data_IF_497807948098
#
_entry.id   IF_497807948098
#
_cell.length_a   1.000
_cell.length_b   1.000
_cell.length_c   1.000
_cell.angle_alpha   90.00
_cell.angle_beta   90.00
_cell.angle_gamma   90.00
#
_symmetry.space_group_name_H-M   'P 1'
#
loop_
_entity.id
_entity.type
_entity.pdbx_description
1 polymer ?
#
# COMPACT_ATOMS: atom_id res chain seq x y z
N UNK A 1 11.07 -56.55 -57.10
CA UNK A 1 9.90 -55.06 -56.76
C UNK A 1 9.81 -55.06 -55.22
N UNK A 2 10.89 -54.00 -54.58
CA UNK A 2 10.84 -53.72 -53.30
C UNK A 2 10.17 -52.35 -52.66
N UNK A 3 9.07 -52.81 -51.98
CA UNK A 3 8.82 -51.56 -51.16
C UNK A 3 9.06 -50.99 -50.12
N UNK A 4 9.48 -49.67 -49.96
CA UNK A 4 9.97 -49.49 -49.03
C UNK A 4 9.03 -48.86 -48.14
N UNK A 5 8.82 -49.62 -46.80
CA UNK A 5 7.93 -48.76 -46.15
C UNK A 5 8.77 -47.89 -45.28
N UNK A 6 7.79 -46.38 -45.22
CA UNK A 6 8.36 -45.43 -44.58
C UNK A 6 7.72 -45.10 -43.59
N UNK A 7 7.92 -45.68 -42.12
CA UNK A 7 7.17 -45.10 -41.05
C UNK A 7 7.60 -43.81 -40.89
N UNK A 8 6.61 -43.02 -40.46
CA UNK A 8 6.79 -41.21 -40.50
C UNK A 8 6.43 -41.46 -38.74
N UNK A 9 7.25 -41.48 -37.92
CA UNK A 9 6.66 -40.90 -36.37
C UNK A 9 6.41 -39.46 -36.34
N UNK A 10 5.34 -39.61 -35.93
CA UNK A 10 4.43 -38.29 -35.06
C UNK A 10 5.40 -38.04 -34.12
N UNK A 11 6.11 -36.64 -33.70
CA UNK A 11 6.54 -36.04 -32.56
C UNK A 11 5.39 -35.74 -31.71
N UNK A 12 4.78 -36.04 -31.18
CA UNK A 12 4.17 -35.01 -30.12
C UNK A 12 4.61 -34.17 -29.32
N UNK A 13 4.54 -32.94 -29.63
CA UNK A 13 5.52 -31.83 -28.92
C UNK A 13 4.21 -31.60 -28.19
N UNK A 14 4.18 -31.74 -26.70
CA UNK A 14 3.91 -31.72 -25.73
C UNK A 14 4.19 -30.51 -24.92
N UNK A 15 3.89 -29.58 -25.68
CA UNK A 15 3.87 -28.22 -24.79
C UNK A 15 3.76 -27.85 -23.61
N UNK A 16 4.60 -27.83 -22.47
CA UNK A 16 4.64 -27.30 -21.38
C UNK A 16 4.08 -25.89 -21.44
N UNK A 17 2.75 -25.78 -20.77
CA UNK A 17 2.02 -24.40 -20.71
C UNK A 17 2.81 -24.05 -19.18
N UNK A 18 3.84 -23.62 -19.32
CA UNK A 18 4.44 -22.81 -17.92
C UNK A 18 3.78 -22.15 -17.43
N UNK A 19 2.83 -22.41 -16.74
CA UNK A 19 2.38 -21.58 -15.56
C UNK A 19 3.40 -20.76 -15.21
N UNK A 20 3.38 -19.28 -15.24
CA UNK A 20 3.96 -18.39 -14.87
C UNK A 20 3.87 -18.02 -13.62
N UNK A 21 5.11 -18.29 -12.26
CA UNK A 21 5.11 -18.85 -11.10
C UNK A 21 4.48 -17.45 -10.74
N UNK A 22 3.89 -16.55 -10.55
CA UNK A 22 3.54 -15.33 -10.37
C UNK A 22 2.09 -14.97 -9.41
N UNK A 23 2.16 -14.05 -8.35
CA UNK A 23 1.44 -13.51 -7.57
C UNK A 23 1.28 -12.47 -7.83
N UNK A 24 0.25 -11.64 -8.12
CA UNK A 24 -0.15 -10.81 -8.80
C UNK A 24 -1.10 -9.94 -7.06
N UNK A 25 -0.61 -8.90 -6.84
CA UNK A 25 -0.92 -8.27 -5.68
C UNK A 25 -0.90 -6.88 -6.00
N UNK A 26 -2.32 -6.08 -5.44
CA UNK A 26 -2.70 -5.28 -5.02
C UNK A 26 -2.29 -4.31 -4.01
N UNK A 27 -1.78 -3.82 -4.05
CA UNK A 27 -1.36 -3.07 -2.62
C UNK A 27 -1.38 -1.22 -2.34
N UNK A 28 -2.03 -0.79 -1.40
CA UNK A 28 -2.43 0.54 -1.28
C UNK A 28 -0.87 1.23 -1.19
N UNK A 29 -0.63 2.51 -1.58
CA UNK A 29 0.57 2.84 -2.04
C UNK A 29 1.43 3.14 -0.57
N UNK A 30 0.74 3.50 0.21
CA UNK A 30 1.87 3.40 1.69
C UNK A 30 2.42 2.24 1.79
N UNK A 31 2.26 0.99 1.49
CA UNK A 31 2.93 0.02 1.82
C UNK A 31 3.71 -0.55 1.10
N UNK A 32 3.73 0.23 0.12
CA UNK A 32 4.78 -0.16 -1.08
C UNK A 32 5.66 -0.29 -1.02
N UNK A 33 7.01 0.19 -0.85
CA UNK A 33 8.10 0.01 0.23
C UNK A 33 8.34 -1.01 0.90
N UNK A 34 7.38 -1.51 1.96
CA UNK A 34 7.46 -2.29 2.74
C UNK A 34 7.24 -3.80 2.11
N UNK A 35 6.31 -3.53 1.58
CA UNK A 35 5.60 -5.10 0.30
C UNK A 35 7.39 -5.25 -0.13
N UNK A 36 7.55 -4.10 -0.78
CA UNK A 36 8.82 -4.90 -1.86
C UNK A 36 9.84 -5.89 -1.03
N UNK A 37 10.38 -4.99 -0.11
CA UNK A 37 11.20 -5.56 0.66
C UNK A 37 10.91 -7.24 1.03
N UNK A 38 9.54 -7.32 1.60
CA UNK A 38 8.69 -8.34 2.22
C UNK A 38 8.46 -9.51 0.91
N UNK A 39 8.41 -9.36 -0.24
CA UNK A 39 7.79 -9.23 -1.28
C UNK A 39 9.46 -10.00 -1.98
N UNK A 40 10.47 -10.01 -1.93
CA UNK A 40 11.58 -10.33 -2.31
C UNK A 40 12.24 -11.77 -1.11
N UNK A 41 11.93 -11.47 -0.05
CA UNK A 41 12.39 -12.59 1.07
C UNK A 41 11.28 -13.54 0.82
N UNK A 42 9.85 -13.41 0.37
CA UNK A 42 8.40 -14.63 -0.10
C UNK A 42 9.05 -14.84 -1.16
N UNK A 43 9.68 -14.20 -2.30
CA UNK A 43 10.37 -15.12 -3.95
C UNK A 43 11.64 -15.89 -3.56
N UNK A 44 12.45 -15.48 -2.20
CA UNK A 44 13.52 -16.27 -2.88
C UNK A 44 13.55 -17.49 -1.68
N UNK A 45 12.13 -17.55 -0.91
CA UNK A 45 12.03 -18.90 0.10
C UNK A 45 10.88 -19.79 -0.51
N UNK A 46 10.29 -19.29 -1.81
CA UNK A 46 9.21 -19.88 -2.67
C UNK A 46 9.28 -20.01 -3.94
N UNK A 47 10.71 -19.23 -4.69
CA UNK A 47 10.32 -19.47 -5.71
C UNK A 47 9.44 -18.33 -6.87
N UNK A 48 8.25 -18.37 -6.00
CA UNK A 48 7.23 -17.49 -6.54
C UNK A 48 7.28 -15.94 -6.75
N UNK A 49 7.49 -15.53 -7.69
CA UNK A 49 7.64 -13.94 -8.00
C UNK A 49 6.29 -13.18 -8.18
N UNK A 50 6.46 -11.89 -6.97
CA UNK A 50 5.08 -11.36 -6.65
C UNK A 50 5.47 -9.94 -7.67
N UNK A 51 4.04 -9.96 -7.93
CA UNK A 51 4.29 -8.69 -9.21
C UNK A 51 3.02 -7.51 -8.49
N UNK A 52 3.47 -6.50 -7.91
CA UNK A 52 2.87 -5.00 -7.33
C UNK A 52 2.69 -4.15 -7.92
N UNK A 53 1.14 -3.94 -7.96
CA UNK A 53 0.31 -2.86 -8.68
C UNK A 53 0.00 -1.79 -7.28
N UNK A 54 0.22 -0.64 -7.36
CA UNK A 54 0.43 0.36 -6.34
C UNK A 54 -0.48 1.77 -6.54
N UNK A 55 -1.71 1.78 -7.08
CA UNK A 55 -2.33 3.08 -6.80
C UNK A 55 -3.15 3.28 -5.33
N UNK A 56 -4.17 4.23 -5.56
CA UNK A 56 -4.94 4.53 -4.40
C UNK A 56 -5.38 2.87 -3.98
N UNK A 57 -5.77 2.89 -2.32
CA UNK A 57 -6.79 1.96 -2.12
C UNK A 57 -7.91 1.85 -2.55
N UNK A 58 -9.18 3.01 -3.03
CA UNK A 58 -10.27 3.23 -3.84
C UNK A 58 -9.91 3.03 -5.29
N UNK A 59 -9.01 3.16 -6.11
CA UNK A 59 -8.51 3.26 -7.48
C UNK A 59 -8.45 1.36 -7.39
N UNK A 60 -7.55 0.97 -6.69
CA UNK A 60 -7.38 -0.64 -6.61
C UNK A 60 -8.78 -1.49 -6.55
N UNK A 61 -10.03 -1.24 -5.41
CA UNK A 61 -11.16 -1.56 -5.42
C UNK A 61 -11.82 -1.64 -6.77
N UNK A 62 -11.97 -0.44 -7.33
CA UNK A 62 -12.68 0.03 -9.02
C UNK A 62 -12.26 -0.84 -9.46
N UNK A 63 -10.71 -0.64 -9.75
CA UNK A 63 -10.45 -2.29 -10.53
C UNK A 63 -10.52 -3.32 -10.37
N UNK A 64 -10.49 -3.59 -9.14
CA UNK A 64 -11.24 -5.02 -8.92
C UNK A 64 -12.48 -5.49 -8.87
N UNK A 65 -13.80 -4.01 -8.86
CA UNK A 65 -15.17 -4.65 -9.39
C UNK A 65 -14.90 -4.66 -10.45
N UNK A 66 -14.22 -4.64 -11.65
CA UNK A 66 -14.43 -4.29 -12.77
C UNK A 66 -13.25 -5.86 -13.46
N UNK A 67 -12.59 -6.32 -12.57
CA UNK A 67 -12.52 -7.65 -12.71
C UNK A 67 -10.47 -7.59 -13.11
N UNK A 68 -10.44 -6.65 -12.70
CA UNK A 68 -8.43 -6.43 -12.48
C UNK A 68 -8.19 -7.83 -12.17
N UNK A 69 -6.95 -8.68 -12.36
CA UNK A 69 -6.60 -10.22 -12.31
C UNK A 69 -5.29 -9.97 -11.04
N UNK A 70 -5.85 -9.44 -9.75
CA UNK A 70 -5.15 -9.44 -8.71
C UNK A 70 -5.48 -10.85 -7.77
N UNK A 71 -4.75 -11.88 -7.32
CA UNK A 71 -4.98 -12.78 -6.31
C UNK A 71 -4.85 -12.19 -5.16
N UNK A 72 -4.49 -11.08 -4.42
CA UNK A 72 -4.66 -10.55 -3.03
C UNK A 72 -4.63 -9.06 -3.31
N UNK A 73 -5.58 -8.47 -2.24
CA UNK A 73 -5.76 -6.92 -2.20
C UNK A 73 -5.29 -6.79 -0.96
N UNK A 74 -3.87 -5.76 -0.10
CA UNK A 74 -4.09 -5.59 1.03
C UNK A 74 -4.27 -3.86 0.42
N UNK A 75 -5.59 -3.36 1.14
CA UNK A 75 -6.15 -2.00 1.71
C UNK A 75 -5.06 -1.35 2.35
N UNK A 76 -5.47 -0.10 2.80
CA UNK A 76 -5.35 0.78 3.46
C UNK A 76 -6.55 1.58 4.19
N UNK A 77 -7.53 0.48 4.16
CA UNK A 77 -9.23 0.47 5.03
C UNK A 77 -9.27 -0.72 5.43
N UNK A 78 -10.62 -1.08 6.37
CA UNK A 78 -11.23 -1.81 6.57
C UNK A 78 -12.39 -2.14 5.17
N UNK A 79 -12.84 -1.14 5.15
CA UNK A 79 -14.24 -1.09 4.37
C UNK A 79 -14.82 -1.47 2.88
N UNK A 80 -13.68 -1.54 2.17
CA UNK A 80 -13.38 -2.39 0.60
C UNK A 80 -13.17 -3.41 0.85
N UNK A 81 -12.33 -3.94 1.74
CA UNK A 81 -11.84 -6.00 1.79
C UNK A 81 -13.55 -6.06 2.42
N UNK A 82 -14.09 -5.65 3.38
CA UNK A 82 -15.37 -5.92 4.14
C UNK A 82 -16.51 -6.12 2.51
N UNK A 83 -16.50 -4.78 1.66
CA UNK A 83 -17.18 -5.09 0.58
C UNK A 83 -17.26 -5.89 -0.24
N UNK A 84 -16.39 -6.28 -0.56
CA UNK A 84 -15.78 -7.58 -1.20
C UNK A 84 -15.57 -8.88 -1.20
N UNK A 85 -15.79 -8.61 0.10
CA UNK A 85 -16.12 -10.31 0.64
C UNK A 85 -17.94 -10.57 0.99
N UNK A 86 -18.36 -9.08 1.49
CA UNK A 86 -20.22 -9.35 1.40
C UNK A 86 -20.57 -9.40 -0.62
N UNK A 87 -19.71 -9.31 -1.32
CA UNK A 87 -19.90 -9.01 -2.59
C UNK A 87 -19.70 -10.65 -3.16
N UNK A 88 -18.82 -11.29 -2.32
CA UNK A 88 -18.49 -12.43 -3.02
C UNK A 88 -17.22 -12.43 -4.04
N UNK A 89 -16.47 -11.89 -4.08
CA UNK A 89 -15.55 -11.52 -4.78
C UNK A 89 -14.09 -11.57 -4.19
N UNK A 90 -14.39 -11.79 -2.50
CA UNK A 90 -13.14 -12.10 -1.72
C UNK A 90 -13.14 -13.00 -0.61
N UNK A 91 -12.59 -13.36 -0.14
CA UNK A 91 -12.75 -14.42 1.21
C UNK A 91 -11.32 -14.24 2.06
N UNK A 92 -11.56 -14.53 2.97
CA UNK A 92 -9.91 -14.79 4.09
C UNK A 92 -9.61 -13.19 4.55
N UNK A 93 -10.55 -12.18 4.81
CA UNK A 93 -9.66 -11.17 5.47
C UNK A 93 -9.21 -11.31 6.40
N UNK A 94 -8.19 -10.40 6.78
CA UNK A 94 -7.22 -10.12 7.84
C UNK A 94 -6.71 -8.78 7.94
N UNK A 95 -6.84 -8.13 8.87
CA UNK A 95 -5.66 -7.17 9.37
C UNK A 95 -4.25 -7.21 9.86
N UNK A 96 -3.26 -6.61 8.49
CA UNK A 96 -2.26 -6.73 8.19
C UNK A 96 -0.86 -6.04 9.16
N UNK A 97 -1.86 -4.66 8.99
CA UNK A 97 -0.93 -3.66 9.72
C UNK A 97 -2.30 -2.58 10.21
N UNK A 98 -1.62 -1.65 11.34
CA UNK A 98 -2.12 -0.32 11.51
C UNK A 98 -1.38 1.09 11.12
N UNK A 99 -1.87 1.87 9.85
CA UNK A 99 -1.03 2.75 9.51
C UNK A 99 -1.05 4.18 10.29
N UNK A 100 0.38 4.57 10.45
CA UNK A 100 0.30 6.21 10.90
C UNK A 100 0.97 6.79 10.12
N UNK A 101 0.33 8.14 10.66
CA UNK A 101 0.45 9.42 9.66
C UNK A 101 1.00 10.20 10.15
N UNK A 102 1.79 10.62 9.33
CA UNK A 102 2.99 12.12 9.76
C UNK A 102 2.41 13.21 8.24
N UNK A 103 3.44 14.61 9.15
CA UNK A 103 3.20 15.29 8.52
C UNK A 103 5.05 15.74 8.22
N UNK A 104 5.29 15.95 6.92
CA UNK A 104 6.72 15.74 6.94
C UNK A 104 6.85 17.49 5.98
N UNK A 105 8.33 17.50 5.96
CA UNK A 105 8.60 19.20 5.66
C UNK A 105 9.42 18.82 4.50
N UNK A 106 9.89 19.54 3.68
CA UNK A 106 11.31 19.75 2.29
C UNK A 106 12.57 19.93 3.53
N UNK A 107 13.27 20.05 2.83
CA UNK A 107 14.61 20.02 3.57
C UNK A 107 14.90 21.57 4.05
N UNK A 108 14.46 22.91 3.00
CA UNK A 108 14.71 23.99 2.71
C UNK A 108 13.78 24.63 4.42
N UNK A 109 12.81 23.65 4.65
CA UNK A 109 11.76 23.99 5.98
C UNK A 109 12.70 24.79 7.18
N UNK A 110 12.39 25.79 7.50
CA UNK A 110 13.38 26.48 8.50
C UNK A 110 13.42 26.00 9.95
N UNK A 111 12.29 24.61 10.24
CA UNK A 111 12.56 24.55 12.01
C UNK A 111 11.58 22.83 11.21
N UNK A 112 12.08 22.04 12.85
CA UNK A 112 11.49 21.00 13.20
C UNK A 112 10.12 20.79 12.92
N UNK A 113 9.43 20.22 12.35
CA UNK A 113 8.18 19.99 11.70
C UNK A 113 7.66 19.40 12.90
N UNK A 114 6.54 20.18 13.58
CA UNK A 114 5.14 20.37 14.47
C UNK A 114 4.11 20.30 14.30
N UNK A 115 3.12 20.28 14.93
CA UNK A 115 1.43 21.09 14.97
C UNK A 115 2.04 22.28 14.34
N UNK A 116 2.21 22.77 15.10
CA UNK A 116 2.85 24.02 14.76
C UNK A 116 3.26 24.77 13.32
N UNK A 117 3.94 23.99 12.86
CA UNK A 117 4.07 24.19 11.35
C UNK A 117 3.11 24.68 10.12
N UNK A 118 1.44 23.68 10.90
CA UNK A 118 0.49 24.08 9.83
C UNK A 118 0.25 25.44 10.07
N UNK A 119 0.40 26.47 11.38
CA UNK A 119 0.05 27.66 11.60
C UNK A 119 1.12 28.41 11.05
N UNK A 120 2.66 28.20 10.55
CA UNK A 120 3.54 28.97 10.15
C UNK A 120 3.07 29.32 8.77
N UNK A 121 4.18 30.26 7.87
CA UNK A 121 4.00 30.53 6.65
C UNK A 121 4.40 29.58 5.33
N UNK A 122 4.08 29.13 4.78
CA UNK A 122 4.02 28.01 3.37
C UNK A 122 3.36 28.20 2.46
N UNK A 123 3.84 27.86 1.38
CA UNK A 123 3.42 28.04 0.13
C UNK A 123 1.80 26.98 -0.57
N UNK A 124 2.32 25.72 -0.24
CA UNK A 124 1.67 24.28 -0.33
C UNK A 124 1.60 23.17 0.81
N UNK A 125 0.20 22.61 0.86
CA UNK A 125 0.03 21.44 1.74
C UNK A 125 -0.08 20.39 0.80
N UNK A 126 0.34 19.16 0.81
CA UNK A 126 0.41 18.32 0.18
C UNK A 126 -0.56 17.18 0.92
N UNK A 127 -2.23 16.75 0.43
CA UNK A 127 -2.59 15.46 1.51
C UNK A 127 -3.24 14.88 0.35
N UNK A 128 -3.12 13.13 0.32
CA UNK A 128 -4.03 12.31 -0.55
C UNK A 128 -5.05 12.62 -1.02
N UNK A 129 -5.69 12.57 -1.94
CA UNK A 129 -7.16 12.51 -1.62
C UNK A 129 -7.69 11.73 -0.66
N UNK A 130 -8.95 12.20 0.07
CA UNK A 130 -9.45 11.92 0.96
C UNK A 130 -10.73 10.99 0.97
N UNK A 131 -11.10 10.92 -0.39
CA UNK A 131 -12.09 10.14 -0.96
C UNK A 131 -11.65 8.42 -1.76
N UNK A 132 -10.14 8.68 -2.10
CA UNK A 132 -9.88 7.73 -3.04
C UNK A 132 -8.85 6.66 -1.55
N UNK A 133 -7.60 7.54 -0.70
CA UNK A 133 -6.97 7.10 0.14
C UNK A 133 -7.46 7.60 1.49
N UNK A 134 -7.59 6.48 2.24
CA UNK A 134 -7.16 6.18 3.86
C UNK A 134 -6.49 7.30 4.45
N UNK A 135 -5.47 7.56 4.12
CA UNK A 135 -4.49 8.61 4.20
C UNK A 135 -4.70 9.95 4.68
N UNK A 136 -5.44 9.75 3.46
CA UNK A 136 -5.71 11.77 2.73
C UNK A 136 -7.38 11.57 3.96
N UNK A 137 -7.89 10.84 3.79
CA UNK A 137 -9.25 11.14 4.74
C UNK A 137 -8.51 11.10 6.34
N UNK A 138 -7.37 10.58 6.66
CA UNK A 138 -6.86 10.67 8.35
C UNK A 138 -6.30 11.86 8.19
N UNK A 139 -5.91 12.28 7.10
CA UNK A 139 -5.12 13.90 7.06
C UNK A 139 -6.62 14.73 7.05
N UNK A 140 -7.55 14.64 6.31
CA UNK A 140 -8.71 15.40 6.81
C UNK A 140 -9.09 16.13 8.41
N UNK A 141 -9.41 14.47 8.67
CA UNK A 141 -9.80 14.72 10.42
C UNK A 141 -8.45 15.55 10.76
N UNK A 142 -7.53 15.11 10.83
CA UNK A 142 -6.57 15.98 11.40
C UNK A 142 -6.64 17.24 11.85
N UNK A 143 -6.85 17.72 9.79
CA UNK A 143 -6.99 18.95 9.77
C UNK A 143 -8.56 19.97 10.26
N UNK A 144 -9.35 19.55 10.14
CA UNK A 144 -10.87 19.43 10.84
C UNK A 144 -10.76 19.28 12.43
N UNK A 145 -10.09 18.18 12.88
CA UNK A 145 -9.85 18.39 14.47
C UNK A 145 -9.17 19.51 14.75
N UNK A 146 -8.42 19.83 14.72
CA UNK A 146 -7.43 21.33 14.42
C UNK A 146 -7.95 22.51 13.83
N UNK A 147 -8.74 22.43 13.60
CA UNK A 147 -9.78 23.57 12.37
C UNK A 147 -8.72 24.59 11.77
N UNK A 148 -8.45 23.73 10.95
CA UNK A 148 -7.40 24.29 9.87
C UNK A 148 -7.66 23.85 8.71
N UNK A 149 -9.17 22.90 8.34
CA UNK A 149 -9.12 22.63 7.55
C UNK A 149 -9.87 23.60 6.13
N UNK A 150 -10.80 24.59 6.81
CA UNK A 150 -11.52 25.23 5.78
C UNK A 150 -10.09 26.58 5.24
N UNK A 151 -9.41 27.09 6.69
CA UNK A 151 -8.33 27.95 6.46
C UNK A 151 -7.77 27.80 5.53
N UNK A 152 -6.53 27.16 5.64
CA UNK A 152 -5.94 26.04 4.29
C UNK A 152 -6.46 25.48 2.96
N UNK A 153 -7.64 25.44 2.92
CA UNK A 153 -8.37 25.08 1.96
C UNK A 153 -7.27 25.54 0.29
N UNK A 154 -7.04 26.64 0.42
CA UNK A 154 -6.10 27.37 -1.25
C UNK A 154 -5.05 26.75 -1.11
N UNK A 155 -4.42 26.60 0.18
CA UNK A 155 -2.99 26.05 0.15
C UNK A 155 -2.94 24.16 0.35
N UNK A 156 -4.13 23.61 -0.09
CA UNK A 156 -3.96 22.48 -0.26
C UNK A 156 -3.71 21.80 -1.65
N UNK A 157 -2.57 21.39 -2.34
CA UNK A 157 -2.48 20.14 -3.38
C UNK A 157 -3.05 18.74 -2.70
N UNK A 158 -3.94 18.18 -3.70
CA UNK A 158 -4.28 17.00 -3.74
C UNK A 158 -3.45 16.18 -4.40
N UNK A 159 -2.78 15.16 -3.46
CA UNK A 159 -1.99 14.11 -4.52
C UNK A 159 -3.39 12.81 -4.60
N UNK A 160 -3.00 12.00 -5.99
CA UNK A 160 -3.64 10.68 -6.17
C UNK A 160 -4.11 10.12 -5.13
N UNK A 161 -2.84 9.68 -4.40
CA UNK A 161 -2.70 8.68 -3.27
C UNK A 161 -1.33 9.20 -2.30
N UNK A 162 -1.36 8.78 -1.56
CA UNK A 162 -0.12 8.75 -0.53
C UNK A 162 1.43 8.42 -1.01
N UNK A 163 1.71 8.08 -1.99
CA UNK A 163 2.44 7.86 -3.06
C UNK A 163 2.76 8.79 -3.58
N UNK A 164 2.28 9.35 -3.94
CA UNK A 164 1.91 10.53 -5.07
C UNK A 164 2.58 12.27 -4.29
N UNK A 165 1.38 11.99 -2.68
CA UNK A 165 1.95 12.91 -2.20
C UNK A 165 3.51 13.11 -1.49
N UNK A 166 3.78 11.90 -1.14
CA UNK A 166 5.26 11.74 -0.75
C UNK A 166 5.82 12.65 -1.67
N UNK A 167 5.65 11.87 -3.29
CA UNK A 167 6.68 12.53 -4.55
C UNK A 167 6.52 14.05 -4.50
N UNK A 168 5.55 15.12 -4.30
CA UNK A 168 5.18 16.12 -4.19
C UNK A 168 5.96 17.01 -3.55
N UNK A 169 6.35 16.43 -2.08
CA UNK A 169 7.01 16.79 -1.37
C UNK A 169 8.41 16.62 -1.20
N UNK A 170 9.22 15.21 -1.22
CA UNK A 170 10.01 14.58 -1.60
C UNK A 170 10.82 15.60 -3.21
N UNK A 171 9.78 16.43 -3.87
CA UNK A 171 10.27 17.12 -5.28
C UNK A 171 10.86 18.53 -4.75
N UNK A 172 10.20 19.02 -3.73
CA UNK A 172 10.11 20.19 -3.13
C UNK A 172 8.77 21.30 -3.92
N UNK A 173 7.90 20.52 -4.87
CA UNK A 173 6.65 21.12 -5.10
C UNK A 173 5.80 21.62 -4.25
N UNK A 174 6.08 21.48 -2.96
CA UNK A 174 4.91 21.44 -1.48
C UNK A 174 6.03 21.58 -0.46
N UNK A 175 5.90 22.42 0.20
CA UNK A 175 6.49 22.58 1.69
C UNK A 175 6.33 21.71 2.64
N UNK A 176 4.94 21.22 2.54
CA UNK A 176 4.50 20.37 3.55
C UNK A 176 3.80 19.34 2.71
N UNK A 177 3.39 17.65 3.63
CA UNK A 177 2.63 16.90 3.34
C UNK A 177 2.43 16.04 4.31
N UNK A 178 0.98 15.76 4.19
CA UNK A 178 0.43 14.35 5.16
C UNK A 178 1.17 13.28 4.08
N UNK A 179 2.04 12.36 4.71
CA UNK A 179 2.26 10.98 4.17
C UNK A 179 2.32 9.62 5.50
N UNK A 180 2.78 8.66 5.11
CA UNK A 180 2.73 7.62 5.96
C UNK A 180 3.94 7.63 6.30
N UNK A 181 4.19 7.24 7.65
CA UNK A 181 5.28 7.34 8.93
C UNK A 181 6.40 6.56 8.46
N UNK A 182 5.72 5.21 7.58
CA UNK A 182 6.87 4.12 6.68
C UNK A 182 7.33 5.35 6.19
N UNK A 183 6.85 6.58 5.10
CA UNK A 183 7.79 7.11 4.13
C UNK A 183 8.56 8.04 4.60
N UNK A 184 7.62 8.75 5.86
CA UNK A 184 8.64 10.11 6.57
C UNK A 184 10.08 9.13 7.33
N UNK A 185 9.81 8.28 8.16
CA UNK A 185 10.97 7.48 8.57
C UNK A 185 11.85 6.84 7.14
N UNK A 186 11.68 6.14 6.09
CA UNK A 186 12.17 5.88 4.97
C UNK A 186 13.19 7.64 4.13
N UNK A 187 12.36 8.51 4.09
CA UNK A 187 13.39 10.00 4.45
C UNK A 187 14.17 10.51 4.89
N UNK A 188 13.97 10.27 6.50
CA UNK A 188 14.75 10.13 7.39
C UNK A 188 16.34 9.97 7.46
N UNK A 189 16.25 8.78 6.79
CA UNK A 189 17.35 8.46 6.86
C UNK A 189 18.12 8.14 5.82
N UNK A 190 17.92 9.34 5.03
CA UNK A 190 18.42 9.38 3.48
C UNK A 190 18.85 11.33 3.44
N UNK A 191 18.28 11.61 4.21
CA UNK A 191 17.88 13.27 4.61
C UNK A 191 17.68 13.64 5.53
N UNK A 192 18.79 15.38 6.01
CA UNK A 192 18.20 15.88 8.04
C UNK A 192 16.49 16.44 7.24
N UNK A 193 15.54 15.71 6.76
CA UNK A 193 14.41 15.96 6.95
C UNK A 193 13.69 15.82 8.04
N UNK A 194 12.52 17.20 8.85
CA UNK A 194 11.89 16.63 9.77
C UNK A 194 10.60 15.97 9.27
N UNK A 195 9.84 15.39 10.50
CA UNK A 195 8.26 14.51 10.40
C UNK A 195 7.36 15.53 11.79
N UNK A 196 6.74 15.44 11.71
CA UNK A 196 5.73 15.41 13.14
C UNK A 196 4.78 13.98 12.81
N UNK A 197 4.92 12.72 14.08
CA UNK A 197 4.20 11.57 13.54
C UNK A 197 3.24 11.74 14.32
N UNK A 198 1.88 12.69 13.51
CA UNK A 198 0.43 12.54 13.99
C UNK A 198 0.21 11.75 15.13
N UNK A 199 -0.26 12.49 16.37
CA UNK A 199 -1.46 11.96 17.53
C UNK A 199 -2.24 11.37 17.36
N UNK A 200 -2.72 9.77 17.59
CA UNK A 200 -3.68 9.37 17.13
C UNK A 200 -5.31 10.09 18.14
N UNK A 201 -5.31 10.60 18.28
CA UNK A 201 -6.42 11.39 19.51
C UNK A 201 -6.59 12.43 17.93
N UNK A 202 -6.27 12.54 17.01
CA UNK A 202 -6.40 13.54 15.70
C UNK A 202 -7.10 12.97 14.67
N UNK A 203 -6.94 11.48 14.48
CA UNK A 203 -7.70 10.82 13.15
C UNK A 203 -8.04 9.80 13.64
N UNK A 204 -9.19 9.13 13.28
CA UNK A 204 -9.87 7.43 13.00
C UNK A 204 -8.36 6.75 13.39
N UNK A 205 -8.28 5.55 13.37
CA UNK A 205 -7.50 4.76 13.37
C UNK A 205 -7.25 3.81 11.61
N UNK A 206 -6.11 3.73 11.13
CA UNK A 206 -5.61 3.61 9.76
C UNK A 206 -5.30 2.01 9.76
N UNK A 207 -6.84 1.61 10.31
CA UNK A 207 -6.49 -0.14 9.94
C UNK A 207 -6.85 -0.65 8.65
N UNK A 208 -5.54 -1.71 8.46
CA UNK A 208 -5.57 -1.69 6.87
C UNK A 208 -5.43 -3.71 6.61
N UNK A 209 -6.80 -3.66 6.03
CA UNK A 209 -7.11 -5.23 5.90
C UNK A 209 -6.53 -5.73 4.32
N UNK A 210 -6.23 -6.74 4.28
CA UNK A 210 -5.87 -7.94 3.37
C UNK A 210 -7.44 -8.75 3.28
N UNK A 211 -7.39 -9.28 1.85
CA UNK A 211 -8.66 -9.74 1.24
C UNK A 211 -7.74 -10.69 0.53
N UNK A 212 -8.29 -11.89 0.29
CA UNK A 212 -7.64 -12.65 -1.34
C UNK A 212 -9.13 -12.91 -1.80
N UNK A 213 -8.59 -12.67 -3.72
CA UNK A 213 -9.49 -12.69 -4.24
C UNK A 213 -9.69 -13.68 -5.05
N UNK A 214 -11.53 -14.29 -4.94
CA UNK A 214 -11.43 -15.32 -5.48
C UNK A 214 -11.33 -15.91 -6.97
N UNK A 215 -11.04 -14.64 -8.25
CA UNK A 215 -10.20 -14.75 -9.59
C UNK A 215 -9.08 -15.44 -9.57
N UNK A 216 -8.31 -15.29 -8.62
CA UNK A 216 -7.13 -15.36 -8.35
C UNK A 216 -6.83 -16.55 -8.47
N UNK A 217 -5.06 -17.20 -8.21
CA UNK A 217 -4.30 -18.02 -7.79
C UNK A 217 -4.37 -17.97 -6.18
N UNK A 218 -5.74 -18.37 -5.34
CA UNK A 218 -6.46 -18.51 -4.14
C UNK A 218 -5.37 -19.27 -3.18
N UNK A 219 -4.23 -20.63 -3.34
CA UNK A 219 -3.27 -21.36 -3.32
C UNK A 219 -2.27 -20.60 -2.45
N UNK A 220 -1.42 -19.98 -3.85
CA UNK A 220 -0.69 -18.75 -3.71
C UNK A 220 -0.73 -17.62 -2.72
N UNK A 221 -2.00 -17.33 -2.91
CA UNK A 221 -2.61 -15.90 -1.89
C UNK A 221 -2.84 -16.35 -0.99
N UNK A 222 -3.12 -17.69 -0.27
CA UNK A 222 -2.82 -18.02 1.13
C UNK A 222 -1.66 -18.14 2.08
N UNK A 223 -0.68 -18.82 0.65
CA UNK A 223 0.65 -18.95 1.48
C UNK A 223 1.27 -17.55 1.39
N UNK A 224 1.18 -16.50 0.77
CA UNK A 224 1.28 -15.25 0.69
C UNK A 224 0.78 -14.66 2.34
N UNK A 225 -0.44 -14.71 2.37
CA UNK A 225 -1.48 -14.19 3.42
C UNK A 225 -0.48 -15.10 4.88
N UNK A 226 -0.30 -16.24 4.75
CA UNK A 226 0.05 -16.70 5.52
C UNK A 226 1.51 -16.28 6.25
N UNK A 227 2.57 -15.80 5.04
CA UNK A 227 4.01 -15.88 5.13
C UNK A 227 3.44 -14.10 5.76
N UNK A 228 2.82 -13.15 5.22
CA UNK A 228 2.39 -11.88 5.74
C UNK A 228 2.38 -11.72 7.37
N UNK A 229 1.46 -12.88 7.68
CA UNK A 229 0.98 -12.93 9.02
C UNK A 229 2.20 -14.13 10.40
N UNK A 230 3.28 -14.33 9.45
CA UNK A 230 4.39 -14.96 10.35
C UNK A 230 4.93 -13.82 11.31
N UNK A 231 5.61 -14.59 12.06
CA UNK A 231 5.98 -13.36 13.64
C UNK A 231 7.36 -12.52 12.70
N UNK A 232 7.91 -12.90 11.90
CA UNK A 232 9.29 -12.56 11.50
C UNK A 232 8.81 -11.10 10.48
N UNK A 233 7.93 -11.39 9.69
CA UNK A 233 7.11 -10.35 9.06
C UNK A 233 6.57 -9.35 9.73
N UNK A 234 5.90 -10.15 10.46
CA UNK A 234 5.17 -9.01 11.73
C UNK A 234 6.43 -8.06 12.40
N UNK A 235 6.99 -8.58 12.68
CA UNK A 235 8.00 -7.37 13.42
C UNK A 235 9.08 -6.39 12.08
N UNK A 236 8.82 -7.23 10.89
CA UNK A 236 9.34 -6.13 10.22
C UNK A 236 8.57 -5.04 9.77
N UNK A 237 6.71 -5.53 9.43
CA UNK A 237 6.20 -4.20 9.65
C UNK A 237 6.14 -3.21 10.29
N UNK A 238 6.50 -4.00 11.86
CA UNK A 238 6.72 -2.98 12.99
C UNK A 238 8.07 -2.03 12.71
N UNK A 239 8.88 -2.47 12.07
CA UNK A 239 10.25 -1.22 11.79
C UNK A 239 9.77 -0.55 11.13
N UNK A 240 9.23 -0.77 9.81
CA UNK A 240 8.89 0.15 8.51
C UNK A 240 7.88 0.97 9.12
N UNK A 241 7.14 1.29 10.37
CA UNK A 241 6.59 2.04 11.49
C UNK A 241 5.07 1.92 11.54
N UNK A 242 4.80 0.75 10.98
CA UNK A 242 3.50 0.47 11.40
C UNK A 242 3.39 -0.20 13.20
N UNK A 243 1.82 0.64 13.52
CA UNK A 243 1.57 -0.58 14.61
C UNK A 243 1.29 -2.15 14.18
N UNK A 244 0.56 -3.16 14.91
CA UNK A 244 0.03 -4.32 14.68
C UNK A 244 -1.44 -4.44 15.53
N UNK A 245 -2.03 -5.11 14.82
CA UNK A 245 -3.25 -5.41 15.90
C UNK A 245 -2.42 -6.45 16.37
N UNK A 246 -3.41 -6.61 17.60
CA UNK A 246 -3.46 -7.67 18.63
C UNK A 246 -3.46 -9.19 18.09
N UNK A 247 -3.09 -9.89 18.55
CA UNK A 247 -3.10 -11.88 17.88
C UNK A 247 -4.16 -12.39 18.48
N UNK A 248 -5.51 -12.35 17.72
CA UNK A 248 -6.51 -13.42 18.14
C UNK A 248 -5.69 -14.88 19.53
N UNK A 249 -6.48 -13.99 20.78
CA UNK A 249 -5.82 -15.42 21.99
C UNK A 249 -6.68 -16.98 21.70
#
# INVERSE_FOLDING_TARGET
MFIKCVIGGILLFIGFVGHTNQLYVAVASNFYSTLQQISSEFTASTGLKVVITTPSTGTLYAQILHGAPYDIFLAADQKRPDELVKKGIGESKFTYALGRIALGSIESFPEPTTEDSLKKSFRYLAIPNPELAPYGHAARQVLTTLNLWQPLQKKIVMGENVGHTFSLLATGNVDLGFISLAQALSRTNRTNTWFWKVPLALHDPIRQDAVILNKGNMEDAKRFAAFLKSPVVRSKIRQFGYDLPELPR
#
